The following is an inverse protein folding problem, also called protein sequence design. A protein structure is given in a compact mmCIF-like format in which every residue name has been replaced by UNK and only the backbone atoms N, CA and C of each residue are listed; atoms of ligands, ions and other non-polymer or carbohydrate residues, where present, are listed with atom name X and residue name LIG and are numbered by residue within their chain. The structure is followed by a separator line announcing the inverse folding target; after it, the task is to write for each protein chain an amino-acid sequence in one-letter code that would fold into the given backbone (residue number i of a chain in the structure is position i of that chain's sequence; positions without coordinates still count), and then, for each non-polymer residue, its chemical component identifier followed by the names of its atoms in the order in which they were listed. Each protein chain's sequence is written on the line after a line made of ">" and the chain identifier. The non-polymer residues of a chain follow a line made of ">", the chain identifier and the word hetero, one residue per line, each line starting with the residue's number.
data_IF_419555436841
#
_entry.id   IF_419555436841
#
_cell.length_a   1.000
_cell.length_b   1.000
_cell.length_c   1.000
_cell.angle_alpha   90.00
_cell.angle_beta   90.00
_cell.angle_gamma   90.00
#
_symmetry.space_group_name_H-M   'P 1'
#
loop_
_entity.id
_entity.type
_entity.pdbx_description
1 polymer ?
#
# COMPACT_ATOMS: atom_id res chain seq x y z
N UNK A 1 -0.11 6.38 -0.71
CA UNK A 1 -0.64 6.55 0.94
C UNK A 1 1.01 7.09 1.86
N UNK A 2 1.68 6.42 0.94
CA UNK A 2 3.04 6.57 1.28
C UNK A 2 3.60 8.65 1.68
N UNK A 3 3.38 9.42 1.72
CA UNK A 3 3.32 10.85 2.24
C UNK A 3 2.34 10.79 3.53
N UNK A 4 1.51 10.53 3.61
CA UNK A 4 0.34 10.23 4.76
C UNK A 4 1.10 9.55 5.98
N UNK A 5 2.05 8.67 5.35
CA UNK A 5 2.53 7.61 5.98
C UNK A 5 3.25 8.17 6.76
N UNK A 6 4.25 9.04 6.13
CA UNK A 6 5.91 9.39 6.24
C UNK A 6 5.45 10.62 7.49
N UNK A 7 4.47 11.46 7.27
CA UNK A 7 4.11 12.18 8.50
C UNK A 7 3.38 11.85 9.52
N UNK A 8 2.74 10.66 9.83
CA UNK A 8 2.44 9.62 10.88
C UNK A 8 3.72 9.85 11.62
N UNK A 9 4.47 8.86 10.97
CA UNK A 9 6.14 8.62 11.24
C UNK A 9 7.18 9.72 12.51
N UNK A 10 6.66 10.94 11.30
CA UNK A 10 7.14 12.18 11.87
C UNK A 10 6.83 12.80 13.40
N UNK A 11 5.09 12.54 12.96
CA UNK A 11 4.79 12.73 14.37
C UNK A 11 4.39 12.04 15.88
N UNK A 12 4.60 10.58 15.92
CA UNK A 12 4.71 9.63 16.56
C UNK A 12 6.53 10.06 17.10
N UNK A 13 7.36 10.14 16.45
CA UNK A 13 8.50 10.16 16.97
C UNK A 13 8.64 11.37 17.94
N UNK A 14 7.73 12.62 17.68
CA UNK A 14 7.73 13.72 18.31
C UNK A 14 6.87 13.79 19.24
N UNK A 15 5.47 12.99 19.44
CA UNK A 15 4.71 12.78 20.20
C UNK A 15 5.03 12.16 21.72
N UNK A 16 4.32 13.60 22.77
CA UNK A 16 4.78 12.92 23.92
C UNK A 16 3.39 11.87 24.75
N UNK A 17 2.11 12.25 23.34
CA UNK A 17 1.27 11.52 24.05
C UNK A 17 1.52 9.82 23.80
N UNK A 18 2.52 9.06 23.04
CA UNK A 18 2.77 8.00 22.69
C UNK A 18 3.82 7.50 23.87
N UNK A 19 3.76 6.47 24.55
CA UNK A 19 4.88 6.18 25.65
C UNK A 19 6.45 5.85 24.73
N UNK A 20 7.40 6.39 25.15
CA UNK A 20 8.64 5.96 24.56
C UNK A 20 8.52 4.08 23.87
N UNK A 21 8.50 3.33 25.33
CA UNK A 21 8.39 1.66 24.80
C UNK A 21 7.68 1.32 23.93
N UNK A 22 6.64 2.08 23.14
CA UNK A 22 5.86 1.69 21.93
C UNK A 22 5.80 1.99 20.72
N UNK A 23 6.48 3.39 21.00
CA UNK A 23 6.94 3.87 19.91
C UNK A 23 7.63 3.64 18.19
N UNK A 24 8.86 2.50 18.96
CA UNK A 24 9.40 1.52 17.72
C UNK A 24 8.40 0.80 17.04
N UNK A 25 7.59 -0.18 18.43
CA UNK A 25 6.52 -0.77 17.43
C UNK A 25 5.69 -0.34 16.87
N UNK A 26 4.90 0.57 17.01
CA UNK A 26 4.20 1.56 16.23
C UNK A 26 5.25 2.78 14.85
N UNK A 27 6.32 2.91 14.88
CA UNK A 27 6.89 3.29 13.71
C UNK A 27 7.53 1.59 12.79
N UNK A 28 7.47 0.98 13.13
CA UNK A 28 7.33 -0.62 12.33
C UNK A 28 6.74 -0.96 11.67
N UNK A 29 5.26 -0.93 12.50
CA UNK A 29 4.01 -1.29 12.00
C UNK A 29 3.70 -0.40 10.46
N UNK A 30 4.10 1.13 10.76
CA UNK A 30 3.94 1.75 9.83
C UNK A 30 4.69 1.77 8.72
N UNK A 31 5.92 1.52 8.85
CA UNK A 31 6.64 1.06 7.92
C UNK A 31 6.00 -0.62 7.18
N UNK A 32 5.64 -1.18 7.78
CA UNK A 32 5.16 -2.56 7.08
C UNK A 32 4.20 -2.13 6.45
N UNK A 33 3.03 -1.50 6.84
CA UNK A 33 2.68 -1.05 6.03
C UNK A 33 2.47 0.56 4.25
N UNK A 34 3.59 0.23 4.54
CA UNK A 34 4.15 1.14 3.82
C UNK A 34 4.56 0.39 2.17
N UNK A 35 5.59 -0.64 2.91
CA UNK A 35 5.78 -1.57 2.12
C UNK A 35 5.11 -2.37 1.33
N UNK A 36 3.53 -2.83 2.00
CA UNK A 36 2.46 -3.88 1.70
C UNK A 36 1.61 -2.66 0.62
N UNK A 37 1.41 -1.65 1.03
CA UNK A 37 1.04 -0.42 -0.52
C UNK A 37 1.58 -0.58 -1.81
N UNK A 38 2.84 -1.04 -1.75
CA UNK A 38 3.80 -0.92 -3.11
C UNK A 38 3.55 -2.93 -3.60
N UNK A 39 3.44 -3.78 -2.75
CA UNK A 39 2.99 -5.11 -3.59
C UNK A 39 2.13 -5.39 -4.07
N UNK A 40 1.11 -4.01 -2.97
CA UNK A 40 -0.61 -4.35 -3.58
C UNK A 40 -0.65 -3.62 -5.36
N UNK A 41 0.39 -2.24 -5.33
CA UNK A 41 0.48 -1.83 -6.76
C UNK A 41 1.10 -2.73 -7.53
N UNK A 42 1.97 -3.27 -7.23
CA UNK A 42 2.78 -4.67 -8.42
C UNK A 42 1.97 -5.15 -8.55
N UNK A 43 0.89 -5.86 -7.98
CA UNK A 43 0.02 -6.72 -8.27
C UNK A 43 -1.10 -5.97 -9.29
N UNK A 44 -1.45 -4.89 -8.95
CA UNK A 44 -2.78 -4.18 -9.65
C UNK A 44 -1.93 -4.06 -11.35
N UNK A 45 -0.77 -3.74 -11.26
CA UNK A 45 -0.25 -3.47 -12.40
C UNK A 45 0.06 -4.50 -13.40
N UNK A 46 0.25 -5.76 -12.79
CA UNK A 46 0.68 -7.34 -13.25
C UNK A 46 -0.95 -7.76 -13.75
N UNK A 47 -2.48 -7.44 -12.58
CA UNK A 47 -3.42 -7.57 -13.35
C UNK A 47 -4.07 -6.90 -14.67
N UNK A 48 -3.44 -5.81 -14.45
CA UNK A 48 -3.91 -4.82 -15.43
C UNK A 48 -3.51 -5.12 -16.71
N UNK A 49 -1.95 -5.71 -16.63
CA UNK A 49 -1.22 -6.11 -18.15
C UNK A 49 -1.95 -7.48 -18.39
N UNK A 50 -1.99 -8.28 -16.97
CA UNK A 50 -3.13 -9.66 -18.01
C UNK A 50 -4.21 -9.32 -18.41
N UNK A 51 -4.88 -8.56 -17.90
CA UNK A 51 -6.19 -7.91 -18.73
C UNK A 51 -5.97 -7.48 -19.46
N UNK A 52 -5.12 -6.99 -19.98
CA UNK A 52 -5.24 -6.29 -21.29
C UNK A 52 -5.29 -7.65 -22.47
N UNK A 53 -4.34 -8.97 -22.12
CA UNK A 53 -4.07 -10.00 -22.74
C UNK A 53 -5.46 -10.56 -22.83
N UNK A 54 -6.74 -10.94 -21.61
CA UNK A 54 -7.51 -12.14 -22.19
C UNK A 54 -9.02 -10.60 -22.07
N UNK A 55 -8.99 -9.09 -21.97
CA UNK A 55 -9.97 -8.63 -22.31
C UNK A 55 -10.69 -8.75 -23.79
N UNK A 56 -9.78 -9.22 -24.95
CA UNK A 56 -10.19 -9.27 -26.62
C UNK A 56 -10.97 -10.73 -26.19
N UNK A 57 -10.75 -11.93 -25.45
CA UNK A 57 -11.94 -12.87 -25.22
C UNK A 57 -12.62 -12.81 -24.66
N UNK A 58 -12.87 -11.92 -23.60
CA UNK A 58 -14.60 -11.44 -23.19
C UNK A 58 -15.19 -11.07 -23.79
N UNK A 59 -14.46 -9.53 -25.18
CA UNK A 59 -15.11 -9.03 -25.93
C UNK A 59 -15.80 -9.82 -27.08
N UNK A 60 -15.08 -10.79 -27.90
CA UNK A 60 -15.15 -12.03 -28.34
C UNK A 60 -16.83 -12.21 -28.00
N UNK A 61 -16.59 -12.57 -27.07
CA UNK A 61 -17.92 -13.25 -25.97
C UNK A 61 -19.18 -11.86 -25.41
N UNK A 62 -19.30 -11.10 -25.99
CA UNK A 62 -19.99 -10.22 -25.68
C UNK A 62 -19.95 -9.80 -24.26
N UNK A 63 -18.79 -10.08 -23.62
CA UNK A 63 -19.51 -9.55 -21.90
C UNK A 63 -18.86 -8.31 -21.75
N UNK A 64 -17.94 -7.67 -22.16
CA UNK A 64 -17.05 -6.41 -21.78
C UNK A 64 -17.38 -5.61 -23.42
#
# INVERSE_FOLDING_TARGET
>A
MKEKIEKAIEHIEKSDKVSPEDKPLIIQKLKEWREEDNAINDIAIRFENWWMEVEPIFAEMGLV
#
